data_IF_083334254484
#
_entry.id   IF_083334254484
#
_cell.length_a   1.000
_cell.length_b   1.000
_cell.length_c   1.000
_cell.angle_alpha   90.00
_cell.angle_beta   90.00
_cell.angle_gamma   90.00
#
_symmetry.space_group_name_H-M   'P 1'
#
loop_
_entity.id
_entity.type
_entity.pdbx_description
1 polymer ?
#
# COMPACT_ATOMS: atom_id res chain seq x y z
N UNK A 1 -65.53 27.95 -50.14
CA UNK A 1 -65.72 28.37 -48.69
C UNK A 1 -64.18 28.15 -48.14
N UNK A 2 -64.40 29.41 -47.11
CA UNK A 2 -63.41 29.19 -45.91
C UNK A 2 -61.86 29.67 -46.38
N UNK A 3 -61.68 30.57 -47.21
CA UNK A 3 -60.52 31.51 -47.26
C UNK A 3 -60.14 32.88 -48.29
N UNK A 4 -61.32 33.15 -47.83
CA UNK A 4 -62.02 34.76 -48.74
C UNK A 4 -62.41 35.43 -48.13
N UNK A 5 -62.71 35.48 -46.65
CA UNK A 5 -63.16 36.48 -45.55
C UNK A 5 -62.28 36.98 -44.32
N UNK A 6 -60.87 36.55 -45.27
CA UNK A 6 -59.90 37.11 -43.39
C UNK A 6 -59.17 38.39 -44.93
N UNK A 7 -59.06 38.36 -45.99
CA UNK A 7 -58.49 39.27 -46.87
C UNK A 7 -59.19 40.95 -46.65
N UNK A 8 -60.57 40.76 -46.37
CA UNK A 8 -61.51 42.26 -46.27
C UNK A 8 -61.44 42.95 -44.74
N UNK A 9 -60.97 42.30 -43.79
CA UNK A 9 -60.13 43.58 -42.80
C UNK A 9 -59.17 43.80 -42.65
N UNK A 10 -57.79 43.68 -43.43
CA UNK A 10 -56.86 44.18 -43.47
C UNK A 10 -56.77 45.61 -44.62
N UNK A 11 -57.95 45.63 -45.28
CA UNK A 11 -58.09 47.04 -45.96
C UNK A 11 -59.01 48.57 -45.90
N UNK A 12 -59.88 48.25 -44.30
CA UNK A 12 -60.63 49.22 -44.05
C UNK A 12 -60.25 49.92 -42.40
N UNK A 13 -58.90 50.08 -42.30
CA UNK A 13 -58.76 50.80 -41.01
C UNK A 13 -57.30 51.49 -41.36
N UNK A 14 -57.46 52.12 -42.83
CA UNK A 14 -56.59 53.32 -43.07
C UNK A 14 -57.22 54.92 -43.73
N UNK A 15 -57.83 55.00 -42.55
CA UNK A 15 -58.42 56.20 -42.30
C UNK A 15 -59.13 56.67 -41.06
N UNK A 16 -58.19 56.74 -40.40
CA UNK A 16 -58.09 57.24 -39.09
C UNK A 16 -56.86 57.77 -38.71
N UNK A 17 -55.85 58.92 -38.73
CA UNK A 17 -54.64 59.61 -38.60
C UNK A 17 -54.92 59.24 -37.05
N UNK A 18 -54.12 58.58 -36.53
CA UNK A 18 -53.62 58.47 -35.08
C UNK A 18 -52.14 58.16 -35.47
N UNK A 19 -51.36 58.57 -35.56
CA UNK A 19 -49.78 58.08 -35.08
C UNK A 19 -49.76 58.37 -34.13
N UNK A 20 -49.33 56.74 -33.42
CA UNK A 20 -48.50 56.42 -32.61
C UNK A 20 -47.02 56.44 -33.19
N UNK A 21 -46.24 57.43 -32.44
CA UNK A 21 -44.95 56.99 -32.45
C UNK A 21 -44.62 55.35 -32.05
N UNK A 22 -44.00 54.51 -33.20
CA UNK A 22 -43.45 53.67 -32.90
C UNK A 22 -42.18 54.10 -32.08
N UNK A 23 -41.89 54.00 -30.64
CA UNK A 23 -41.29 53.90 -29.76
C UNK A 23 -40.23 52.67 -29.66
N UNK A 24 -39.06 53.29 -30.08
CA UNK A 24 -37.86 52.18 -30.96
C UNK A 24 -37.71 51.64 -29.63
N UNK A 25 -38.40 50.02 -29.52
CA UNK A 25 -37.97 49.50 -27.96
C UNK A 25 -36.61 48.67 -28.53
N UNK A 26 -35.61 49.33 -28.45
CA UNK A 26 -33.73 49.47 -28.05
C UNK A 26 -34.15 48.18 -27.31
N UNK A 27 -34.08 47.09 -27.58
CA UNK A 27 -33.20 45.84 -26.20
C UNK A 27 -31.54 46.19 -25.89
N UNK A 28 -31.55 47.75 -25.23
CA UNK A 28 -30.75 47.53 -24.44
C UNK A 28 -29.39 46.25 -24.02
N UNK A 29 -28.83 45.94 -25.22
CA UNK A 29 -27.53 45.26 -24.38
C UNK A 29 -27.26 45.66 -23.24
N UNK A 30 -27.36 43.76 -22.78
CA UNK A 30 -27.05 43.83 -21.14
C UNK A 30 -25.95 42.76 -21.21
N UNK A 31 -24.88 43.22 -19.87
CA UNK A 31 -23.57 41.92 -19.50
C UNK A 31 -24.43 40.57 -19.27
N UNK A 32 -23.86 39.29 -20.04
CA UNK A 32 -24.20 38.41 -20.12
C UNK A 32 -23.01 37.59 -19.18
N UNK A 33 -21.64 38.02 -19.41
CA UNK A 33 -20.64 37.39 -18.65
C UNK A 33 -19.41 38.45 -17.86
N UNK A 34 -19.40 38.32 -16.88
CA UNK A 34 -18.00 38.87 -16.47
C UNK A 34 -16.64 37.87 -16.85
N UNK A 35 -15.68 38.26 -16.94
CA UNK A 35 -14.59 37.74 -16.84
C UNK A 35 -13.57 39.11 -16.08
N UNK A 36 -12.27 38.48 -15.13
CA UNK A 36 -11.47 39.18 -14.50
C UNK A 36 -10.12 38.73 -14.80
N UNK A 37 -9.00 39.70 -14.85
CA UNK A 37 -7.52 39.52 -14.77
C UNK A 37 -7.37 40.11 -14.01
N UNK A 38 -5.94 39.52 -13.43
CA UNK A 38 -4.97 40.97 -12.16
C UNK A 38 -4.03 39.96 -12.93
N UNK A 39 -3.33 41.34 -12.96
CA UNK A 39 -2.20 41.87 -12.97
C UNK A 39 -0.66 42.27 -11.80
N UNK A 40 0.18 42.35 -11.68
CA UNK A 40 1.33 42.78 -11.21
C UNK A 40 2.37 43.53 -11.85
N UNK A 41 2.88 44.39 -11.00
CA UNK A 41 4.21 45.11 -11.39
C UNK A 41 5.25 43.91 -10.97
N UNK A 42 5.14 43.61 -9.76
CA UNK A 42 6.08 42.07 -9.23
C UNK A 42 4.76 40.99 -9.52
N UNK A 43 5.78 39.52 -9.01
CA UNK A 43 5.55 38.07 -8.88
C UNK A 43 4.27 38.18 -8.22
N UNK A 44 2.87 37.54 -8.54
CA UNK A 44 2.09 36.99 -8.02
C UNK A 44 2.36 35.16 -8.06
N UNK A 45 2.11 34.47 -7.15
CA UNK A 45 2.46 33.23 -7.59
C UNK A 45 1.02 32.76 -8.73
N UNK A 46 0.94 31.72 -9.54
CA UNK A 46 -0.18 31.37 -10.14
C UNK A 46 -1.15 31.12 -9.34
N UNK A 47 -1.42 30.58 -8.49
CA UNK A 47 -2.47 29.88 -7.88
C UNK A 47 -3.20 30.66 -6.89
N UNK A 48 -2.53 31.82 -6.22
CA UNK A 48 -2.78 33.01 -5.50
C UNK A 48 -3.26 34.16 -7.03
N UNK A 49 -3.13 34.43 -7.70
CA UNK A 49 -3.27 34.83 -9.05
C UNK A 49 -4.76 34.45 -9.09
N UNK A 50 -4.98 33.48 -9.80
CA UNK A 50 -6.24 32.68 -10.28
C UNK A 50 -7.31 32.86 -9.17
N UNK A 51 -6.80 32.99 -7.51
CA UNK A 51 -8.16 33.01 -6.97
C UNK A 51 -8.49 34.48 -6.37
N UNK A 52 -7.37 35.12 -6.64
CA UNK A 52 -7.45 36.49 -6.73
C UNK A 52 -8.63 37.36 -7.99
N UNK A 53 -8.66 36.79 -9.16
CA UNK A 53 -9.41 36.87 -10.20
C UNK A 53 -10.72 36.22 -10.12
N UNK A 54 -10.47 34.93 -9.55
CA UNK A 54 -12.23 34.45 -9.18
C UNK A 54 -13.08 35.09 -8.64
N UNK A 55 -12.02 35.87 -7.26
CA UNK A 55 -13.22 36.80 -6.70
C UNK A 55 -13.47 37.98 -6.88
N UNK A 56 -12.65 38.46 -8.28
CA UNK A 56 -13.27 39.74 -8.80
C UNK A 56 -14.04 39.20 -9.81
N UNK A 57 -13.56 38.42 -10.37
CA UNK A 57 -15.48 37.85 -11.08
C UNK A 57 -16.58 37.88 -10.87
N UNK A 58 -16.54 37.42 -9.41
CA UNK A 58 -17.51 37.09 -8.70
C UNK A 58 -18.06 38.05 -8.15
N UNK A 59 -17.22 39.26 -7.53
CA UNK A 59 -17.81 40.33 -6.87
C UNK A 59 -18.47 41.13 -8.33
N UNK A 60 -17.47 41.16 -9.41
CA UNK A 60 -17.87 41.87 -10.79
C UNK A 60 -19.52 41.26 -10.95
N UNK A 61 -19.80 39.80 -10.99
CA UNK A 61 -20.61 39.09 -11.74
C UNK A 61 -22.04 39.49 -10.89
N UNK A 62 -21.92 39.65 -9.49
CA UNK A 62 -23.00 39.76 -9.01
C UNK A 62 -23.61 41.90 -8.53
N UNK A 63 -22.12 42.29 -8.56
CA UNK A 63 -22.33 43.80 -9.42
C UNK A 63 -23.25 44.11 -11.14
N UNK A 64 -22.72 43.44 -11.61
CA UNK A 64 -22.66 43.90 -12.87
C UNK A 64 -23.73 43.08 -14.19
N UNK A 65 -23.64 41.75 -13.87
CA UNK A 65 -24.62 40.88 -14.50
C UNK A 65 -25.92 41.54 -14.34
N UNK A 66 -26.57 41.43 -15.55
CA UNK A 66 -28.15 41.60 -16.08
C UNK A 66 -28.18 43.19 -16.17
N UNK A 67 -27.34 43.90 -16.04
CA UNK A 67 -27.31 45.60 -16.32
C UNK A 67 -26.83 46.08 -17.86
N UNK A 68 -27.42 46.59 -17.98
CA UNK A 68 -27.63 47.17 -19.65
C UNK A 68 -26.31 47.89 -19.74
N UNK A 69 -26.00 48.15 -20.38
CA UNK A 69 -24.37 48.16 -20.80
C UNK A 69 -24.39 49.82 -21.19
N UNK A 70 -25.45 50.47 -21.59
CA UNK A 70 -25.30 51.59 -21.09
C UNK A 70 -25.13 52.40 -19.98
N UNK A 71 -25.71 51.40 -18.69
CA UNK A 71 -25.60 51.88 -17.61
C UNK A 71 -24.22 51.95 -17.14
N UNK A 72 -23.89 50.50 -17.50
CA UNK A 72 -21.94 50.09 -17.09
C UNK A 72 -21.55 51.25 -17.46
N UNK A 73 -22.08 51.61 -18.66
CA UNK A 73 -20.93 52.91 -19.62
C UNK A 73 -20.80 53.34 -18.83
N UNK A 74 -21.87 54.36 -18.75
CA UNK A 74 -22.02 55.86 -17.64
C UNK A 74 -21.93 55.83 -16.71
N UNK A 75 -21.77 54.61 -15.69
CA UNK A 75 -21.52 55.07 -13.89
C UNK A 75 -20.15 54.03 -13.84
N UNK A 76 -19.06 53.88 -15.13
CA UNK A 76 -18.18 52.80 -15.29
C UNK A 76 -17.29 52.92 -14.03
N UNK A 77 -16.95 54.58 -13.82
CA UNK A 77 -16.10 54.78 -12.69
C UNK A 77 -16.43 54.40 -11.43
N UNK A 78 -18.05 54.42 -10.71
CA UNK A 78 -18.76 54.29 -10.29
C UNK A 78 -18.14 52.89 -9.77
N UNK A 79 -18.47 51.81 -10.54
CA UNK A 79 -18.50 50.26 -10.60
C UNK A 79 -17.03 50.23 -10.42
N UNK A 80 -15.99 51.11 -10.65
CA UNK A 80 -14.42 50.38 -10.57
C UNK A 80 -14.13 51.15 -9.79
N UNK A 81 -14.54 52.40 -8.36
CA UNK A 81 -14.71 52.70 -7.38
C UNK A 81 -14.72 51.68 -6.28
N UNK A 82 -16.63 51.27 -6.39
CA UNK A 82 -16.65 50.04 -5.24
C UNK A 82 -15.64 48.82 -5.69
N UNK A 83 -15.14 48.24 -6.82
CA UNK A 83 -14.72 47.25 -6.59
C UNK A 83 -12.86 47.37 -6.02
N UNK A 84 -12.75 48.66 -6.52
CA UNK A 84 -11.16 49.13 -5.87
C UNK A 84 -11.42 49.27 -4.22
N UNK A 85 -12.43 49.55 -3.55
CA UNK A 85 -12.81 49.98 -1.97
C UNK A 85 -12.30 48.60 -1.55
N UNK A 86 -13.59 47.23 -2.36
CA UNK A 86 -13.88 46.23 -1.91
C UNK A 86 -12.08 45.17 -1.85
N UNK A 87 -11.48 45.75 -3.17
CA UNK A 87 -10.51 44.97 -3.15
C UNK A 87 -9.32 45.13 -2.18
N UNK A 88 -8.93 46.81 -2.28
CA UNK A 88 -8.00 47.39 -0.76
C UNK A 88 -8.47 46.52 0.63
N UNK A 89 -9.59 46.55 0.69
CA UNK A 89 -9.75 45.85 1.83
C UNK A 89 -9.95 44.41 1.88
N UNK A 90 -10.21 43.57 1.00
CA UNK A 90 -9.67 41.98 0.48
C UNK A 90 -8.21 41.28 0.87
N UNK A 91 -7.33 42.21 -0.14
CA UNK A 91 -6.14 41.67 -0.12
C UNK A 91 -5.10 42.34 0.39
N UNK A 92 -5.51 42.25 1.81
CA UNK A 92 -3.90 42.42 2.67
C UNK A 92 -2.97 41.92 2.47
N UNK A 93 -1.50 43.03 1.95
CA UNK A 93 -0.44 42.59 1.36
C UNK A 93 -0.42 43.31 0.05
N UNK A 94 -1.39 43.70 -0.61
CA UNK A 94 -1.24 44.16 -1.95
C UNK A 94 -2.05 45.36 -1.52
N UNK A 95 -2.00 46.98 -2.95
CA UNK A 95 -2.58 47.50 -2.81
C UNK A 95 -2.82 47.99 -4.19
N UNK A 96 -4.24 47.86 -4.08
CA UNK A 96 -4.93 48.26 -5.49
C UNK A 96 -4.69 49.71 -6.16
N UNK A 97 -4.01 49.22 -7.74
CA UNK A 97 -3.42 50.46 -8.32
C UNK A 97 -4.06 50.89 -9.19
N UNK A 98 -4.99 50.24 -9.84
CA UNK A 98 -6.07 50.54 -11.03
C UNK A 98 -6.80 48.80 -11.30
N UNK A 99 -8.29 49.84 -11.27
CA UNK A 99 -9.24 49.03 -11.63
C UNK A 99 -9.74 49.64 -13.16
N UNK A 100 -9.90 48.81 -14.48
CA UNK A 100 -10.58 48.89 -15.42
C UNK A 100 -11.56 48.12 -15.66
N UNK A 101 -12.96 49.14 -16.11
CA UNK A 101 -13.84 47.69 -16.98
C UNK A 101 -14.09 48.45 -18.49
N UNK A 102 -13.86 46.98 -18.98
CA UNK A 102 -14.46 46.77 -20.50
C UNK A 102 -15.92 46.57 -20.82
N UNK A 103 -17.03 47.67 -20.45
CA UNK A 103 -18.30 46.55 -21.16
C UNK A 103 -18.08 46.12 -22.48
N UNK A 104 -19.13 45.11 -22.31
CA UNK A 104 -19.00 44.11 -23.20
C UNK A 104 -20.04 43.53 -22.71
N UNK A 105 -20.38 42.50 -23.75
CA UNK A 105 -21.93 41.71 -23.60
C UNK A 105 -21.10 40.25 -22.76
N UNK A 106 -19.43 40.33 -23.33
CA UNK A 106 -18.95 39.89 -22.21
C UNK A 106 -17.61 40.41 -21.35
N UNK A 107 -17.94 41.17 -20.41
CA UNK A 107 -17.32 42.28 -19.47
C UNK A 107 -16.21 42.04 -19.17
N UNK A 108 -15.58 42.50 -19.32
CA UNK A 108 -13.59 42.45 -18.27
C UNK A 108 -13.35 43.09 -17.36
N UNK A 109 -12.86 42.93 -16.40
CA UNK A 109 -12.71 43.68 -15.27
C UNK A 109 -11.17 43.37 -15.26
N UNK A 110 -10.38 44.12 -15.20
CA UNK A 110 -8.82 44.32 -15.14
C UNK A 110 -8.52 44.55 -14.19
N UNK A 111 -7.38 44.59 -13.49
CA UNK A 111 -6.84 44.78 -11.60
C UNK A 111 -5.55 45.13 -11.75
N UNK A 112 -5.24 46.21 -11.11
CA UNK A 112 -3.40 46.20 -11.23
C UNK A 112 -3.30 46.28 -9.68
N UNK A 113 -2.32 45.06 -9.28
CA UNK A 113 -1.76 45.30 -8.03
C UNK A 113 -0.59 45.56 -8.07
N UNK A 114 0.15 46.14 -6.70
CA UNK A 114 1.39 46.31 -6.41
C UNK A 114 1.23 45.50 -4.78
N UNK A 115 2.16 44.66 -4.70
CA UNK A 115 2.96 44.24 -3.75
C UNK A 115 3.11 44.98 -2.64
N UNK A 116 3.02 44.60 -1.09
CA UNK A 116 4.03 45.49 0.09
C UNK A 116 5.67 44.60 -0.23
N UNK A 117 6.35 45.30 0.39
CA UNK A 117 8.40 45.08 0.36
C UNK A 117 8.43 43.88 1.25
N UNK A 118 8.01 43.63 2.31
CA UNK A 118 8.06 42.83 3.26
C UNK A 118 7.25 41.49 2.63
N UNK A 119 8.02 40.81 2.04
CA UNK A 119 8.14 39.22 1.06
C UNK A 119 8.85 38.24 2.17
N UNK A 120 8.24 37.13 1.32
CA UNK A 120 8.75 35.79 2.04
C UNK A 120 9.96 35.54 1.03
N UNK A 121 11.00 35.44 1.70
CA UNK A 121 12.40 35.03 0.75
C UNK A 121 12.41 33.30 1.06
N UNK A 122 12.77 33.01 2.46
CA UNK A 122 13.66 31.74 2.94
C UNK A 122 12.09 31.02 3.29
N UNK A 123 12.09 29.50 2.84
CA UNK A 123 10.98 28.74 3.44
C UNK A 123 11.70 27.78 3.82
N UNK A 124 11.43 27.17 5.43
CA UNK A 124 11.30 25.77 5.58
C UNK A 124 10.32 24.99 6.07
N UNK A 125 9.87 24.28 5.68
CA UNK A 125 9.14 22.71 5.83
C UNK A 125 9.40 21.61 6.87
N UNK A 126 8.66 21.36 7.97
CA UNK A 126 9.16 20.49 8.62
C UNK A 126 8.01 19.51 8.82
N UNK A 127 7.69 18.24 8.42
CA UNK A 127 7.03 16.95 7.93
C UNK A 127 7.03 15.68 9.36
N UNK A 128 5.78 15.73 9.82
CA UNK A 128 6.08 15.13 11.20
C UNK A 128 4.52 14.31 10.75
N UNK A 129 5.07 13.14 10.56
CA UNK A 129 4.05 11.93 10.36
C UNK A 129 3.23 11.20 11.72
N UNK A 130 2.04 11.93 12.08
CA UNK A 130 1.56 11.22 13.36
C UNK A 130 1.10 9.94 14.00
N UNK A 131 1.37 9.50 14.82
CA UNK A 131 1.02 7.96 15.46
C UNK A 131 1.29 6.81 14.47
N UNK A 132 2.54 6.79 13.95
CA UNK A 132 3.16 5.79 13.03
C UNK A 132 4.26 5.39 12.93
N UNK A 133 4.55 4.01 12.74
CA UNK A 133 6.36 3.90 13.27
C UNK A 133 7.00 4.41 12.13
N UNK A 134 8.43 4.54 12.63
CA UNK A 134 9.21 5.15 12.01
C UNK A 134 9.87 4.02 10.28
N UNK A 135 9.64 3.00 10.49
CA UNK A 135 9.58 2.69 8.69
C UNK A 135 8.30 3.16 8.23
N UNK A 136 7.11 3.33 8.28
CA UNK A 136 6.34 3.73 8.04
C UNK A 136 6.00 5.34 7.70
N UNK A 137 6.57 6.44 8.24
CA UNK A 137 7.38 7.20 8.12
C UNK A 137 8.81 7.80 7.42
N UNK A 138 9.56 6.82 7.10
CA UNK A 138 10.58 6.95 6.01
C UNK A 138 9.76 6.87 4.37
N UNK A 139 9.25 5.57 4.65
CA UNK A 139 8.39 5.15 3.41
C UNK A 139 7.75 6.39 2.56
N UNK A 140 6.50 7.02 3.67
CA UNK A 140 5.97 8.45 3.34
C UNK A 140 6.69 9.60 2.98
N UNK A 141 7.89 9.77 3.45
CA UNK A 141 8.32 10.84 3.23
C UNK A 141 9.04 11.10 2.21
N UNK A 142 9.46 9.89 1.33
CA UNK A 142 10.17 9.43 -0.14
C UNK A 142 8.97 9.45 -0.46
N UNK A 143 7.81 9.28 -0.68
CA UNK A 143 6.66 9.16 -1.34
C UNK A 143 6.56 10.79 -1.55
N UNK A 144 6.49 11.81 -0.70
CA UNK A 144 6.35 13.08 -0.78
C UNK A 144 7.35 14.32 -0.30
N UNK A 145 8.23 13.70 -0.76
CA UNK A 145 9.82 14.23 -1.29
C UNK A 145 9.50 15.50 -1.70
N UNK A 146 8.82 16.25 -2.48
CA UNK A 146 8.29 17.22 -3.63
C UNK A 146 7.42 18.15 -2.96
N UNK A 147 7.04 17.94 -1.20
CA UNK A 147 5.97 18.09 -0.63
C UNK A 147 6.69 20.00 -0.34
N UNK A 148 7.81 20.07 -0.62
CA UNK A 148 8.90 21.27 0.28
C UNK A 148 8.35 21.84 -1.20
N UNK A 149 8.65 22.11 -2.27
CA UNK A 149 8.60 22.60 -3.60
C UNK A 149 7.02 22.82 -3.83
N UNK A 150 6.17 22.41 -3.46
CA UNK A 150 4.37 22.82 -3.02
C UNK A 150 4.47 24.05 -2.45
N UNK A 151 5.11 24.25 -1.24
CA UNK A 151 5.13 25.40 -0.37
C UNK A 151 6.00 26.61 -1.32
N UNK A 152 6.89 26.40 -1.24
CA UNK A 152 8.08 27.06 -2.44
C UNK A 152 6.94 27.99 -3.17
N UNK A 153 6.54 27.19 -4.11
CA UNK A 153 6.48 27.47 -5.49
C UNK A 153 4.41 28.89 -5.14
N UNK A 154 4.32 28.74 -3.73
CA UNK A 154 3.29 29.72 -3.14
C UNK A 154 3.26 30.11 -2.45
N UNK A 155 4.34 30.27 -1.72
CA UNK A 155 4.86 31.33 -0.56
C UNK A 155 5.92 32.46 -1.14
N UNK A 156 6.83 31.60 -2.08
CA UNK A 156 8.19 32.22 -2.24
C UNK A 156 7.38 34.01 -3.04
N UNK A 157 7.83 34.82 -1.99
CA UNK A 157 7.78 36.55 -3.08
C UNK A 157 6.65 36.96 -2.78
N UNK A 158 5.99 35.82 -1.88
CA UNK A 158 4.52 36.42 -1.82
C UNK A 158 4.83 37.34 0.02
N UNK A 159 4.12 38.72 -0.41
CA UNK A 159 3.91 39.41 0.64
C UNK A 159 3.26 38.75 2.21
N UNK A 160 4.03 38.61 3.27
CA UNK A 160 3.94 38.23 4.50
C UNK A 160 2.39 38.94 5.12
N UNK A 161 1.97 39.77 4.79
CA UNK A 161 0.69 40.06 5.11
C UNK A 161 -0.35 39.75 4.21
N UNK A 162 -0.54 38.67 3.20
CA UNK A 162 -0.97 37.78 2.27
C UNK A 162 -1.50 36.26 2.71
N UNK A 163 -0.33 35.99 4.01
CA UNK A 163 -0.22 34.45 4.07
C UNK A 163 -1.37 34.44 4.84
N UNK A 164 -2.17 34.58 5.44
CA UNK A 164 -3.61 34.40 6.16
C UNK A 164 -4.72 34.27 5.09
N UNK A 165 -4.99 35.03 3.68
CA UNK A 165 -5.93 34.64 3.01
C UNK A 165 -5.69 34.01 2.28
N UNK A 166 -4.70 33.53 1.91
CA UNK A 166 -3.42 32.26 0.82
C UNK A 166 -3.46 31.11 1.84
N UNK A 167 -4.03 31.00 2.43
CA UNK A 167 -3.81 29.47 3.22
C UNK A 167 -5.12 28.86 2.26
N UNK A 168 -6.19 29.23 2.15
CA UNK A 168 -7.15 28.62 1.37
C UNK A 168 -6.53 28.27 -0.38
N UNK A 169 -5.56 28.82 -0.57
CA UNK A 169 -4.91 28.14 -2.14
C UNK A 169 -4.25 27.40 -1.68
N UNK A 170 -3.34 27.00 -0.37
CA UNK A 170 -2.49 26.17 -0.05
C UNK A 170 -3.30 24.86 0.48
N UNK A 171 -4.04 25.18 1.34
CA UNK A 171 -4.62 23.91 1.66
C UNK A 171 -5.60 23.17 0.23
N UNK A 172 -5.69 23.41 -0.56
CA UNK A 172 -6.56 22.98 -1.98
C UNK A 172 -5.33 22.67 -2.59
N UNK A 173 -4.35 23.16 -2.45
CA UNK A 173 -2.72 22.27 -3.35
C UNK A 173 -2.59 21.12 -2.71
N UNK A 174 -2.36 21.76 -1.31
CA UNK A 174 -1.99 20.45 -0.32
C UNK A 174 -2.57 19.12 -0.51
N UNK A 175 -4.34 19.16 -0.42
CA UNK A 175 -4.81 18.54 -0.58
C UNK A 175 -4.78 17.48 -2.05
N UNK A 176 -4.69 18.35 -3.02
CA UNK A 176 -4.63 17.62 -4.46
C UNK A 176 -3.29 16.90 -5.15
N UNK A 177 -2.33 17.28 -4.06
CA UNK A 177 -0.67 16.91 -3.88
C UNK A 177 -1.19 15.18 -2.97
N UNK A 178 -1.66 15.52 -2.15
CA UNK A 178 -1.49 14.05 -0.70
C UNK A 178 -2.76 13.15 -1.35
N UNK A 179 -3.55 13.30 -2.66
CA UNK A 179 -4.53 12.38 -3.05
C UNK A 179 -4.02 11.87 -4.10
N UNK A 180 -2.84 12.50 -5.03
CA UNK A 180 -1.72 11.94 -6.04
C UNK A 180 -0.76 11.35 -5.47
N UNK A 181 -0.40 11.66 -4.57
CA UNK A 181 1.36 11.02 -3.76
C UNK A 181 0.61 10.03 -2.69
N UNK A 182 -0.05 10.65 -1.73
CA UNK A 182 -0.21 9.89 -0.71
C UNK A 182 -2.08 9.50 -0.24
N UNK A 183 -2.64 9.23 -1.03
CA UNK A 183 -4.50 9.79 -0.82
C UNK A 183 -4.59 8.66 0.83
N UNK A 184 -4.07 7.84 1.20
CA UNK A 184 -4.10 7.29 2.59
C UNK A 184 -3.84 8.36 3.54
N UNK A 185 -3.45 9.19 3.21
CA UNK A 185 -3.12 10.01 4.40
C UNK A 185 -3.84 11.62 4.23
N UNK A 186 -4.00 12.43 5.35
CA UNK A 186 -4.66 13.67 5.26
C UNK A 186 -2.72 14.36 5.83
N UNK A 187 -2.81 15.77 5.27
CA UNK A 187 -1.60 16.46 5.46
C UNK A 187 -2.36 17.82 5.92
N UNK A 188 -2.61 18.43 7.44
CA UNK A 188 -2.59 19.79 7.77
C UNK A 188 -1.14 20.73 8.00
N UNK A 189 -1.31 21.69 8.08
CA UNK A 189 -0.37 22.62 7.89
C UNK A 189 -0.43 23.99 8.73
N UNK A 190 0.52 24.43 9.32
CA UNK A 190 0.48 25.81 10.04
C UNK A 190 1.97 26.62 9.30
N UNK A 191 1.62 27.81 9.33
CA UNK A 191 2.60 28.76 8.62
C UNK A 191 2.98 29.74 9.83
N UNK A 192 4.12 29.75 10.31
CA UNK A 192 4.65 30.81 11.56
C UNK A 192 5.74 31.65 10.33
N UNK A 193 5.61 32.96 10.34
CA UNK A 193 5.94 33.93 9.59
C UNK A 193 7.17 34.80 10.22
N UNK A 194 8.26 34.59 9.54
CA UNK A 194 9.31 35.72 10.65
C UNK A 194 10.58 35.70 9.50
N UNK A 195 11.45 35.49 10.00
CA UNK A 195 12.46 36.03 9.39
C UNK A 195 13.20 34.80 8.21
N UNK A 196 12.88 33.58 8.69
CA UNK A 196 12.64 32.40 7.54
C UNK A 196 11.52 31.98 8.14
N UNK A 197 10.36 31.87 6.95
CA UNK A 197 9.19 31.33 7.32
C UNK A 197 9.11 29.53 7.22
N UNK A 198 8.43 29.76 8.67
CA UNK A 198 8.18 28.13 8.72
C UNK A 198 7.24 27.64 8.38
N UNK A 199 6.85 26.21 7.83
CA UNK A 199 5.65 25.45 7.87
C UNK A 199 5.96 24.33 8.47
N UNK A 200 4.57 24.19 9.61
CA UNK A 200 4.76 22.29 9.85
C UNK A 200 3.88 22.20 9.33
N UNK A 201 3.71 20.81 9.23
CA UNK A 201 2.74 19.99 8.25
C UNK A 201 2.65 18.79 8.98
N UNK A 202 1.76 18.50 9.91
CA UNK A 202 1.25 17.05 10.45
C UNK A 202 0.22 16.68 9.31
N UNK A 203 1.09 15.41 9.51
CA UNK A 203 0.03 13.97 8.77
C UNK A 203 -0.39 13.29 9.21
N UNK A 204 -1.66 12.55 9.16
CA UNK A 204 -2.38 11.44 9.98
C UNK A 204 -3.07 10.58 8.90
N UNK A 205 -3.00 9.30 9.18
CA UNK A 205 -3.52 8.11 8.68
C UNK A 205 -5.11 8.48 8.39
N UNK A 206 -5.43 7.88 7.53
CA UNK A 206 -6.85 8.05 7.25
C UNK A 206 -7.12 6.26 7.25
N UNK A 207 -8.94 6.26 7.40
CA UNK A 207 -9.14 5.00 7.60
C UNK A 207 -9.64 4.28 5.99
N UNK A 208 -9.50 2.97 6.07
CA UNK A 208 -9.42 1.96 7.17
C UNK A 208 -7.84 1.90 7.62
N UNK A 209 -7.87 1.29 8.36
CA UNK A 209 -6.41 0.59 8.74
C UNK A 209 -6.46 -0.75 8.97
N UNK A 210 -4.74 -1.37 9.40
CA UNK A 210 -4.50 -2.79 9.90
C UNK A 210 -5.00 -2.21 11.10
N UNK A 211 -5.83 -3.47 12.01
CA UNK A 211 -6.34 -3.13 13.38
C UNK A 211 -5.91 -4.41 13.67
N UNK A 212 -5.84 -6.00 13.07
CA UNK A 212 -5.36 -6.86 13.84
C UNK A 212 -4.26 -7.41 12.46
N UNK A 213 -3.91 -8.48 13.58
CA UNK A 213 -2.28 -9.18 12.32
C UNK A 213 -3.12 -11.20 12.77
N UNK A 214 -3.07 -11.91 11.80
CA UNK A 214 -3.09 -13.24 11.43
C UNK A 214 -1.55 -13.35 11.02
N UNK A 215 -0.52 -13.76 12.13
CA UNK A 215 0.82 -14.40 12.22
C UNK A 215 0.82 -15.85 11.86
N UNK A 216 1.11 -16.46 10.54
CA UNK A 216 1.29 -17.86 10.55
C UNK A 216 2.80 -18.14 9.91
N UNK A 217 3.61 -19.13 10.51
CA UNK A 217 5.21 -18.80 10.24
C UNK A 217 4.93 -20.66 10.10
N UNK A 218 5.85 -21.25 9.71
CA UNK A 218 6.14 -22.40 8.71
C UNK A 218 7.25 -22.58 8.52
N UNK A 219 7.68 -23.67 8.39
CA UNK A 219 8.96 -24.29 7.72
C UNK A 219 8.79 -25.75 7.36
N UNK A 220 9.51 -26.06 6.00
CA UNK A 220 9.41 -27.13 5.02
C UNK A 220 11.05 -28.37 5.46
N UNK A 221 11.72 -27.41 6.19
CA UNK A 221 13.18 -27.59 6.38
C UNK A 221 13.21 -28.02 7.99
N UNK A 222 12.89 -27.40 9.00
CA UNK A 222 13.33 -27.20 10.49
C UNK A 222 11.67 -27.29 11.33
N UNK A 223 12.23 -28.27 12.60
CA UNK A 223 10.90 -28.06 13.43
C UNK A 223 10.02 -27.09 13.70
N UNK A 224 8.94 -27.00 13.89
CA UNK A 224 8.27 -25.51 14.08
C UNK A 224 8.37 -25.33 15.03
N UNK A 225 9.03 -26.10 16.36
CA UNK A 225 9.56 -25.79 17.74
C UNK A 225 10.55 -24.35 17.28
N UNK A 226 11.63 -24.74 16.60
CA UNK A 226 12.61 -23.82 16.06
C UNK A 226 11.99 -22.18 15.83
N UNK A 227 10.76 -22.08 14.74
CA UNK A 227 9.85 -21.14 14.38
C UNK A 227 9.57 -20.05 15.67
N UNK A 228 8.98 -21.49 16.66
CA UNK A 228 8.18 -20.79 17.75
C UNK A 228 9.37 -19.56 18.85
N UNK A 229 10.30 -19.63 18.62
CA UNK A 229 11.64 -19.02 19.56
C UNK A 229 11.43 -17.61 18.85
N UNK A 230 11.11 -17.65 17.11
CA UNK A 230 11.47 -16.24 16.61
C UNK A 230 10.11 -15.56 16.44
N UNK A 231 9.07 -16.54 16.50
CA UNK A 231 7.87 -16.08 16.50
C UNK A 231 7.52 -14.65 17.62
N UNK A 232 7.68 -14.40 18.03
CA UNK A 232 7.94 -12.79 19.09
C UNK A 232 8.27 -11.61 17.99
N UNK A 233 9.72 -12.67 17.68
CA UNK A 233 10.55 -11.23 16.90
C UNK A 233 9.72 -10.92 15.54
N UNK A 234 8.95 -11.90 14.56
CA UNK A 234 8.65 -11.80 13.50
C UNK A 234 7.02 -10.88 14.00
N UNK A 235 6.25 -11.37 15.00
CA UNK A 235 5.00 -10.91 15.68
C UNK A 235 5.60 -9.54 15.70
N UNK A 236 6.29 -9.09 16.55
CA UNK A 236 6.82 -7.64 17.13
C UNK A 236 7.11 -6.72 15.74
N UNK A 237 7.69 -7.26 14.80
CA UNK A 237 7.71 -6.66 13.57
C UNK A 237 6.47 -6.55 12.62
N UNK A 238 5.48 -7.42 12.31
CA UNK A 238 4.17 -7.39 11.80
C UNK A 238 3.46 -6.33 13.05
N UNK A 239 3.56 -6.18 13.81
CA UNK A 239 2.38 -5.56 14.90
C UNK A 239 2.73 -3.93 14.52
N UNK A 240 4.27 -3.87 14.30
CA UNK A 240 5.01 -1.90 13.71
C UNK A 240 3.31 -1.81 12.85
N UNK A 241 2.84 -2.81 11.66
CA UNK A 241 2.00 -2.46 10.82
C UNK A 241 0.61 -1.85 11.70
N UNK A 242 0.21 -2.34 12.85
CA UNK A 242 -1.27 -1.72 13.40
C UNK A 242 -1.20 -0.34 13.12
N UNK A 243 -2.70 0.02 12.77
CA UNK A 243 -2.53 1.72 12.59
C UNK A 243 -2.33 2.16 11.57
N UNK A 244 -1.59 1.48 10.60
CA UNK A 244 -0.94 1.62 9.17
C UNK A 244 -2.23 1.83 7.96
N UNK A 245 -2.36 2.58 7.55
CA UNK A 245 -3.51 2.22 6.37
C UNK A 245 -3.39 1.23 5.72
N UNK A 246 -4.46 0.36 4.93
CA UNK A 246 -4.54 -0.47 4.42
C UNK A 246 -3.88 -0.54 3.16
N UNK A 247 -4.31 0.81 2.44
CA UNK A 247 -4.29 1.27 0.91
C UNK A 247 -2.10 1.59 1.42
N UNK A 248 -1.97 1.86 2.13
CA UNK A 248 -0.56 1.91 1.90
C UNK A 248 -0.15 0.80 2.24
N UNK A 249 0.15 -0.06 3.29
CA UNK A 249 0.45 -1.43 3.36
C UNK A 249 -0.40 -2.20 1.73
N UNK A 250 -0.95 -1.70 1.24
CA UNK A 250 -0.90 -2.81 -0.62
C UNK A 250 -0.20 -1.96 -1.35
N UNK A 251 0.36 -0.52 -1.23
CA UNK A 251 1.32 0.03 -2.22
C UNK A 251 2.45 -0.27 -2.05
N UNK A 252 3.16 -0.81 -0.30
CA UNK A 252 4.49 -0.84 -0.20
C UNK A 252 4.76 -2.31 0.06
N UNK A 253 3.90 -3.39 -0.55
CA UNK A 253 3.69 -4.27 -0.26
C UNK A 253 4.78 -5.38 0.01
N UNK A 254 5.74 -5.51 -1.31
CA UNK A 254 6.75 -5.99 -1.42
C UNK A 254 8.18 -5.52 -0.60
N UNK A 255 8.39 -4.26 -0.43
CA UNK A 255 8.86 -3.34 0.45
C UNK A 255 9.13 -3.93 1.90
N UNK A 256 8.01 -4.04 2.61
CA UNK A 256 7.13 -4.30 3.67
C UNK A 256 7.64 -5.92 4.05
N UNK A 257 7.38 -6.81 2.94
CA UNK A 257 7.41 -8.13 2.71
C UNK A 257 9.05 -8.67 2.86
N UNK A 258 9.35 -7.54 2.30
CA UNK A 258 11.81 -7.74 2.07
C UNK A 258 11.92 -7.30 3.67
N UNK A 259 11.79 -6.37 3.96
CA UNK A 259 11.65 -6.15 5.84
C UNK A 259 11.44 -6.89 6.48
N UNK A 260 10.32 -7.12 6.74
CA UNK A 260 9.76 -8.62 7.16
C UNK A 260 10.95 -9.93 7.15
N UNK A 261 11.22 -10.46 5.96
CA UNK A 261 12.05 -11.42 5.53
C UNK A 261 13.06 -11.42 6.47
N UNK A 262 14.03 -9.91 5.87
CA UNK A 262 15.23 -9.56 6.50
C UNK A 262 15.58 -9.54 7.87
N UNK A 263 14.38 -9.24 8.23
CA UNK A 263 14.10 -9.51 9.92
C UNK A 263 14.34 -10.94 10.54
N UNK A 264 13.84 -11.95 9.99
CA UNK A 264 14.36 -13.22 10.37
C UNK A 264 15.91 -13.78 9.91
N UNK A 265 16.17 -13.19 8.50
CA UNK A 265 17.88 -13.87 7.88
C UNK A 265 18.97 -13.28 8.35
N UNK A 266 18.74 -11.89 8.90
CA UNK A 266 19.95 -11.30 9.51
C UNK A 266 19.91 -11.61 10.96
N UNK A 267 19.66 -12.60 11.88
CA UNK A 267 19.21 -13.52 12.82
C UNK A 267 20.83 -14.24 12.85
N UNK A 268 21.70 -14.35 14.32
CA UNK A 268 22.96 -15.00 13.84
C UNK A 268 22.97 -16.35 13.38
N UNK A 269 21.55 -17.06 14.57
CA UNK A 269 21.00 -18.53 14.00
C UNK A 269 20.44 -18.54 12.79
N UNK A 270 19.84 -17.79 12.45
CA UNK A 270 19.49 -17.82 11.08
C UNK A 270 20.42 -17.93 9.91
N UNK A 271 21.49 -17.18 10.10
CA UNK A 271 22.88 -17.56 9.12
C UNK A 271 23.58 -18.44 9.42
N UNK A 272 23.53 -18.97 10.64
CA UNK A 272 24.01 -20.08 11.25
C UNK A 272 23.65 -21.38 10.45
N UNK A 273 22.34 -21.90 10.72
CA UNK A 273 21.60 -22.52 9.32
C UNK A 273 20.97 -22.46 8.15
N UNK A 274 21.36 -21.23 7.85
CA UNK A 274 21.40 -21.05 6.42
C UNK A 274 19.82 -21.00 5.74
N UNK A 275 19.06 -20.15 6.98
CA UNK A 275 17.77 -20.14 6.89
C UNK A 275 17.59 -18.69 5.62
N UNK A 276 16.29 -18.58 4.82
CA UNK A 276 15.50 -17.99 4.05
C UNK A 276 14.13 -17.64 4.09
N UNK A 277 14.19 -16.72 4.49
CA UNK A 277 12.28 -16.54 5.14
C UNK A 277 11.91 -15.79 3.76
N UNK A 278 10.75 -16.16 3.21
CA UNK A 278 9.71 -15.66 2.31
C UNK A 278 8.31 -15.20 3.17
N UNK A 279 8.06 -13.98 2.99
CA UNK A 279 6.68 -13.33 3.27
C UNK A 279 6.15 -12.97 2.46
N UNK A 280 4.47 -13.38 2.52
CA UNK A 280 3.52 -13.21 1.89
C UNK A 280 2.41 -12.11 3.11
N UNK A 281 2.34 -11.11 2.34
CA UNK A 281 0.92 -10.37 3.30
C UNK A 281 -0.46 -10.35 2.51
N UNK A 282 -0.79 -10.32 2.81
CA UNK A 282 -2.49 -10.01 2.49
C UNK A 282 -2.83 -8.54 3.22
N UNK A 283 -2.72 -7.42 2.71
CA UNK A 283 -3.55 -6.13 3.12
C UNK A 283 -5.13 -6.18 3.34
N UNK A 284 -5.45 -5.64 4.68
CA UNK A 284 -6.62 -5.80 5.05
C UNK A 284 -6.74 -5.06 6.57
N UNK A 285 -7.94 -4.61 6.88
CA UNK A 285 -7.97 -4.30 8.68
C UNK A 285 -7.72 -5.75 9.03
N UNK A 286 -7.33 -6.96 8.99
CA UNK A 286 -7.08 -7.96 9.77
C UNK A 286 -6.58 -8.61 8.17
N UNK A 287 -5.15 -7.79 8.48
CA UNK A 287 -3.86 -8.29 7.97
C UNK A 287 -3.59 -9.60 7.83
N UNK A 288 -3.47 -10.74 6.90
CA UNK A 288 -2.52 -11.90 7.05
C UNK A 288 -1.13 -11.56 7.15
N UNK A 289 -0.40 -12.42 7.37
CA UNK A 289 0.74 -12.49 7.43
C UNK A 289 1.70 -14.04 7.56
N UNK A 290 2.07 -14.28 6.60
CA UNK A 290 2.37 -15.73 6.09
C UNK A 290 4.13 -15.50 6.45
N UNK A 291 4.40 -16.01 7.52
CA UNK A 291 6.38 -16.51 6.47
C UNK A 291 6.73 -17.65 6.79
N UNK A 292 7.22 -18.04 5.56
CA UNK A 292 8.06 -19.43 5.57
C UNK A 292 9.89 -18.92 5.51
N UNK A 293 9.95 -19.64 6.60
CA UNK A 293 11.32 -19.77 6.72
C UNK A 293 12.05 -20.90 6.81
N UNK A 294 12.80 -21.42 5.09
CA UNK A 294 13.42 -22.11 5.16
C UNK A 294 14.93 -22.75 4.89
N UNK A 295 15.59 -23.61 5.42
CA UNK A 295 17.05 -23.79 5.69
C UNK A 295 17.47 -24.48 3.95
N UNK A 296 18.50 -23.45 3.26
CA UNK A 296 18.82 -23.89 2.23
C UNK A 296 19.77 -25.47 2.02
N UNK A 297 20.53 -25.86 3.07
CA UNK A 297 21.04 -26.65 3.59
C UNK A 297 21.08 -27.65 4.22
N UNK A 298 20.54 -27.70 5.37
CA UNK A 298 20.03 -28.18 7.07
C UNK A 298 18.25 -28.62 6.63
N UNK A 299 18.40 -29.97 6.94
CA UNK A 299 16.86 -30.17 7.14
C UNK A 299 17.03 -30.82 8.79
N UNK A 300 16.00 -30.29 9.48
CA UNK A 300 15.88 -31.33 10.52
C UNK A 300 14.41 -31.49 10.94
N UNK A 301 14.10 -32.62 11.13
CA UNK A 301 12.74 -33.45 11.25
C UNK A 301 12.34 -34.60 12.72
N UNK A 302 11.50 -34.34 13.35
CA UNK A 302 10.88 -35.14 14.46
C UNK A 302 10.03 -35.85 13.45
N UNK A 303 10.10 -36.76 14.01
CA UNK A 303 8.51 -38.01 13.39
C UNK A 303 8.16 -38.55 14.28
N UNK A 304 7.02 -39.03 14.61
CA UNK A 304 6.25 -40.51 15.72
C UNK A 304 5.99 -41.53 14.77
N UNK A 305 6.22 -42.79 14.43
CA UNK A 305 5.59 -43.68 13.75
C UNK A 305 5.15 -44.23 14.69
N UNK A 306 3.75 -44.41 14.74
CA UNK A 306 3.08 -46.23 15.32
C UNK A 306 2.63 -47.20 14.32
N UNK A 307 2.62 -48.38 14.55
CA UNK A 307 2.36 -49.37 14.03
C UNK A 307 1.10 -49.96 14.36
N UNK A 308 0.54 -50.45 13.29
CA UNK A 308 -0.89 -51.50 13.58
C UNK A 308 -1.16 -53.09 12.78
N UNK A 309 -0.86 -53.82 13.17
CA UNK A 309 -0.90 -54.97 12.87
C UNK A 309 0.49 -55.82 12.42
N UNK A 310 1.71 -55.21 12.77
CA UNK A 310 2.30 -55.84 12.14
C UNK A 310 2.89 -57.14 13.60
N UNK A 311 3.43 -58.39 12.83
CA UNK A 311 3.28 -59.57 13.69
C UNK A 311 4.85 -59.84 13.69
N UNK A 312 5.85 -59.52 14.96
CA UNK A 312 7.04 -59.75 15.52
C UNK A 312 7.13 -61.38 15.73
N UNK A 313 8.00 -62.01 15.78
CA UNK A 313 8.10 -63.05 15.96
C UNK A 313 7.84 -63.46 17.72
N UNK A 314 7.86 -61.94 18.51
CA UNK A 314 7.06 -62.38 19.77
C UNK A 314 5.36 -61.81 19.74
N UNK A 315 4.77 -61.96 20.26
CA UNK A 315 3.24 -62.21 19.79
C UNK A 315 2.83 -60.37 20.21
N UNK A 316 3.39 -59.53 20.12
CA UNK A 316 3.36 -58.44 20.93
C UNK A 316 2.44 -57.25 19.61
N UNK A 317 1.50 -56.74 19.90
CA UNK A 317 0.33 -55.59 18.99
C UNK A 317 1.39 -54.30 19.36
N UNK A 318 2.21 -53.83 18.09
CA UNK A 318 2.56 -52.39 17.57
C UNK A 318 3.92 -52.20 18.05
N UNK A 319 4.51 -51.64 17.34
CA UNK A 319 5.69 -50.63 17.54
C UNK A 319 5.45 -49.22 17.43
N UNK A 320 5.90 -48.23 18.38
CA UNK A 320 5.41 -47.03 18.38
C UNK A 320 7.55 -46.45 18.51
N UNK A 321 7.71 -46.03 17.51
CA UNK A 321 9.44 -44.91 17.44
C UNK A 321 8.92 -43.74 17.42
N UNK A 322 10.17 -42.84 17.83
CA UNK A 322 10.15 -41.42 17.50
C UNK A 322 11.94 -41.59 16.70
N UNK A 323 11.66 -40.67 15.60
CA UNK A 323 12.87 -40.64 14.65
C UNK A 323 12.88 -39.00 14.81
N UNK A 324 14.25 -38.57 15.15
CA UNK A 324 15.21 -37.49 14.68
C UNK A 324 16.02 -38.04 13.66
N UNK A 325 15.54 -37.09 12.10
CA UNK A 325 15.89 -36.56 11.23
C UNK A 325 17.27 -35.37 10.87
N UNK A 326 18.36 -35.52 11.37
CA UNK A 326 19.46 -34.26 10.86
C UNK A 326 19.77 -34.14 9.49
N UNK A 327 19.47 -33.83 7.93
CA UNK A 327 20.68 -33.84 7.07
C UNK A 327 21.49 -32.76 7.07
N UNK A 328 22.15 -32.44 5.91
CA UNK A 328 23.02 -31.43 5.28
C UNK A 328 22.71 -31.72 4.31
N UNK A 329 23.02 -31.06 3.40
CA UNK A 329 23.15 -30.81 2.18
C UNK A 329 24.16 -30.32 1.79
N UNK A 330 25.31 -30.54 0.70
CA UNK A 330 26.44 -30.33 0.12
C UNK A 330 26.23 -29.40 -1.28
N UNK A 331 25.48 -30.34 -2.07
CA UNK A 331 25.31 -29.90 -3.38
C UNK A 331 23.55 -30.25 -3.73
N UNK A 332 23.29 -28.98 -4.97
CA UNK A 332 21.70 -29.60 -5.39
C UNK A 332 20.81 -30.94 -5.03
N UNK A 333 21.78 -32.02 -4.98
CA UNK A 333 21.64 -33.52 -5.17
C UNK A 333 22.14 -34.52 -3.94
N UNK A 334 23.25 -33.65 -4.09
CA UNK A 334 24.02 -34.70 -2.52
C UNK A 334 23.92 -34.23 -1.36
N UNK A 335 23.72 -35.02 -0.06
CA UNK A 335 24.00 -34.75 1.55
C UNK A 335 24.00 -36.16 2.00
N UNK A 336 24.59 -35.73 3.77
CA UNK A 336 24.50 -36.52 4.50
C UNK A 336 23.27 -36.63 5.34
N UNK A 337 23.13 -37.56 6.32
CA UNK A 337 21.73 -37.50 7.24
C UNK A 337 22.46 -38.23 7.80
N UNK A 338 21.92 -37.87 9.72
CA UNK A 338 21.84 -38.84 11.01
C UNK A 338 20.73 -39.24 11.10
N UNK A 339 19.87 -40.52 11.56
CA UNK A 339 18.80 -40.70 12.02
C UNK A 339 19.55 -41.06 13.56
N UNK A 340 18.47 -40.72 14.73
CA UNK A 340 18.15 -41.21 16.04
C UNK A 340 16.48 -41.76 16.44
N UNK A 341 16.97 -42.95 16.24
CA UNK A 341 15.63 -44.02 16.41
C UNK A 341 15.09 -44.41 18.09
N UNK A 342 14.05 -44.05 18.55
CA UNK A 342 13.65 -44.18 20.11
C UNK A 342 12.84 -44.78 19.88
N UNK A 343 12.91 -46.26 20.73
CA UNK A 343 11.92 -47.28 20.48
C UNK A 343 11.20 -46.89 22.42
N UNK A 344 10.06 -46.62 22.49
CA UNK A 344 10.24 -46.36 24.08
C UNK A 344 9.80 -47.76 24.47
N UNK A 345 9.28 -48.90 23.72
CA UNK A 345 8.32 -49.71 25.00
C UNK A 345 10.01 -50.91 25.12
N UNK A 346 11.04 -50.71 24.76
CA UNK A 346 12.23 -51.84 24.94
C UNK A 346 12.81 -50.81 25.28
N UNK A 347 13.16 -49.32 25.34
CA UNK A 347 13.93 -48.10 25.60
C UNK A 347 15.10 -48.41 24.62
N UNK A 348 14.95 -48.53 23.62
CA UNK A 348 16.19 -48.85 22.55
C UNK A 348 16.44 -47.70 21.67
N UNK A 349 17.48 -47.22 21.71
CA UNK A 349 18.08 -46.38 20.57
C UNK A 349 18.91 -46.81 19.49
N UNK A 350 18.24 -46.60 18.18
CA UNK A 350 19.14 -46.46 17.03
C UNK A 350 19.72 -45.27 16.77
N UNK A 351 21.17 -45.48 15.90
CA UNK A 351 21.94 -44.23 15.63
C UNK A 351 22.28 -44.93 14.08
N UNK A 352 21.39 -44.44 13.02
CA UNK A 352 22.46 -44.62 11.46
C UNK A 352 22.81 -43.05 11.18
N UNK A 353 23.77 -43.28 10.44
CA UNK A 353 24.72 -42.38 9.25
C UNK A 353 24.63 -42.47 7.73
N UNK A 354 23.69 -41.71 7.04
CA UNK A 354 24.08 -41.81 5.87
C UNK A 354 24.18 -40.72 5.06
N UNK A 355 24.45 -41.18 3.59
CA UNK A 355 24.21 -40.52 2.45
C UNK A 355 23.26 -40.59 1.97
N UNK A 356 22.89 -39.42 0.58
CA UNK A 356 21.51 -39.42 0.21
C UNK A 356 22.29 -38.78 -1.50
N UNK A 357 21.59 -39.23 -2.32
CA UNK A 357 21.57 -38.50 -3.68
C UNK A 357 20.38 -38.51 -4.40
N UNK A 358 19.83 -37.21 -5.07
CA UNK A 358 18.66 -37.01 -6.19
C UNK A 358 19.07 -37.38 -7.03
N UNK A 359 18.70 -38.93 -7.84
CA UNK A 359 18.99 -38.98 -9.18
C UNK A 359 18.93 -38.58 -9.90
N UNK A 360 17.12 -38.31 -9.84
CA UNK A 360 16.37 -37.33 -10.75
C UNK A 360 15.51 -36.78 -10.28
N UNK A 361 14.62 -35.71 -10.28
CA UNK A 361 13.72 -34.83 -9.69
C UNK A 361 12.27 -35.69 -9.26
N UNK A 362 12.65 -35.57 -7.48
CA UNK A 362 11.60 -36.59 -6.75
C UNK A 362 11.60 -38.01 -6.15
N UNK A 363 13.23 -38.08 -7.08
CA UNK A 363 13.52 -39.98 -6.40
C UNK A 363 15.09 -39.67 -5.84
N UNK A 364 14.86 -39.97 -4.75
CA UNK A 364 16.51 -40.09 -3.39
C UNK A 364 16.47 -41.45 -3.19
N UNK A 365 17.80 -41.53 -3.53
CA UNK A 365 18.43 -42.63 -3.21
C UNK A 365 19.67 -42.32 -1.80
N UNK A 366 19.51 -43.42 -1.51
CA UNK A 366 20.03 -43.30 -0.06
C UNK A 366 21.25 -44.36 0.96
N UNK A 367 21.80 -44.30 1.07
CA UNK A 367 22.57 -45.60 1.77
C UNK A 367 23.09 -45.18 3.22
N UNK A 368 22.95 -45.84 3.95
CA UNK A 368 23.06 -45.69 5.60
C UNK A 368 23.74 -46.66 6.53
N UNK A 369 24.67 -47.06 6.90
CA UNK A 369 25.46 -47.55 8.32
C UNK A 369 24.43 -47.47 9.71
N UNK A 370 24.50 -48.45 9.64
CA UNK A 370 23.37 -48.45 11.52
C UNK A 370 24.83 -48.17 12.61
N UNK A 371 24.95 -47.55 13.26
CA UNK A 371 26.25 -47.68 14.15
C UNK A 371 26.46 -49.18 15.47
N UNK A 372 25.27 -48.67 16.29
CA UNK A 372 24.71 -50.03 17.08
C UNK A 372 25.23 -51.23 16.52
N UNK A 373 23.93 -51.69 15.53
CA UNK A 373 23.80 -52.88 15.11
C UNK A 373 24.89 -53.44 13.77
N UNK A 374 26.10 -52.63 12.93
CA UNK A 374 27.12 -52.41 12.71
C UNK A 374 26.41 -53.07 10.97
N UNK A 375 25.49 -52.59 10.57
CA UNK A 375 25.03 -53.30 9.20
C UNK A 375 24.66 -51.99 8.24
N UNK A 376 24.68 -52.20 7.07
CA UNK A 376 23.77 -51.60 6.27
C UNK A 376 22.77 -51.55 5.42
N UNK A 377 22.60 -50.50 5.66
CA UNK A 377 20.84 -50.38 4.97
C UNK A 377 20.79 -49.68 3.57
N UNK A 378 20.14 -49.83 2.24
CA UNK A 378 20.04 -49.06 1.41
C UNK A 378 18.60 -48.35 1.03
N UNK A 379 17.84 -47.65 0.65
CA UNK A 379 16.82 -46.81 -0.16
C UNK A 379 16.55 -46.05 -0.64
N UNK A 380 15.59 -46.36 -1.21
CA UNK A 380 14.96 -45.37 -2.45
C UNK A 380 13.36 -44.83 -2.00
N UNK A 381 13.20 -43.48 -2.06
CA UNK A 381 12.12 -43.03 -2.42
C UNK A 381 11.86 -41.99 -3.46
N UNK A 382 10.48 -42.27 -3.73
CA UNK A 382 9.98 -41.65 -4.94
C UNK A 382 8.52 -41.39 -4.86
N UNK A 383 8.71 -39.68 -4.59
CA UNK A 383 7.79 -38.38 -4.47
C UNK A 383 6.76 -38.50 -5.62
N UNK A 384 5.92 -39.25 -6.20
CA UNK A 384 5.49 -38.95 -7.43
C UNK A 384 3.93 -37.88 -7.40
N UNK A 385 3.75 -37.22 -6.21
CA UNK A 385 2.92 -36.84 -6.26
C UNK A 385 2.50 -35.79 -4.88
N UNK A 386 1.91 -34.88 -5.13
CA UNK A 386 1.81 -33.60 -3.69
C UNK A 386 1.89 -34.71 -2.27
N UNK A 387 1.03 -35.49 -2.00
CA UNK A 387 0.36 -36.32 -0.76
C UNK A 387 0.98 -37.71 -0.99
N UNK A 388 1.73 -38.14 -2.28
CA UNK A 388 1.85 -39.49 -2.10
C UNK A 388 3.79 -39.88 -2.97
N UNK A 389 3.80 -40.90 -1.82
CA UNK A 389 5.51 -41.28 -1.61
C UNK A 389 6.05 -42.73 -1.84
N UNK A 390 6.61 -43.13 -2.48
CA UNK A 390 6.72 -45.01 -2.45
C UNK A 390 8.14 -44.69 -1.86
N UNK A 391 8.38 -45.77 -1.32
CA UNK A 391 9.67 -46.16 -0.25
C UNK A 391 10.10 -47.38 -0.59
N UNK A 392 11.44 -47.68 -1.02
CA UNK A 392 12.12 -48.71 -1.08
C UNK A 392 13.20 -49.48 -0.09
N UNK A 393 13.67 -50.18 0.56
CA UNK A 393 14.29 -49.95 1.84
C UNK A 393 14.91 -51.69 1.75
N UNK A 394 16.51 -51.66 2.09
CA UNK A 394 17.05 -53.38 1.63
C UNK A 394 17.83 -53.04 3.11
N UNK A 395 17.84 -54.22 4.36
CA UNK A 395 18.70 -54.26 5.04
C UNK A 395 19.48 -55.70 4.78
N UNK A 396 21.22 -55.74 4.99
CA UNK A 396 21.66 -55.92 4.84
C UNK A 396 21.91 -57.41 6.06
N UNK A 397 21.50 -56.91 7.25
CA UNK A 397 22.17 -57.50 8.49
C UNK A 397 20.81 -59.37 7.85
N UNK A 398 19.67 -59.12 7.93
CA UNK A 398 18.64 -59.83 7.72
C UNK A 398 18.12 -59.88 6.97
N UNK A 399 18.32 -59.51 5.42
CA UNK A 399 18.01 -59.80 4.14
C UNK A 399 16.42 -59.51 3.66
N UNK A 400 15.94 -58.20 4.83
CA UNK A 400 14.41 -57.87 4.52
C UNK A 400 14.27 -56.80 3.71
N UNK A 401 13.52 -56.78 2.69
CA UNK A 401 12.97 -55.78 1.88
C UNK A 401 12.25 -55.34 2.04
N UNK A 402 11.65 -53.98 2.73
CA UNK A 402 10.80 -53.21 2.69
C UNK A 402 10.35 -52.40 1.69
N UNK A 403 8.75 -52.70 1.42
CA UNK A 403 8.31 -51.71 0.62
C UNK A 403 6.97 -50.63 1.06
N UNK A 404 6.76 -49.54 1.15
CA UNK A 404 6.24 -48.69 1.59
C UNK A 404 5.35 -47.63 0.53
N UNK A 405 3.96 -47.57 0.47
CA UNK A 405 3.21 -46.88 -0.11
C UNK A 405 2.64 -45.52 1.05
N UNK A 406 3.08 -44.54 0.82
CA UNK A 406 2.58 -43.33 2.03
C UNK A 406 2.02 -42.35 1.46
N UNK A 407 0.75 -42.27 2.09
CA UNK A 407 0.06 -40.92 1.77
C UNK A 407 -0.44 -39.63 3.01
N UNK A 408 -0.11 -38.82 2.56
CA UNK A 408 0.10 -37.61 3.17
C UNK A 408 -1.50 -37.07 3.49
N UNK A 409 -2.06 -37.23 4.78
CA UNK A 409 -3.34 -36.82 5.45
C UNK A 409 -3.14 -35.07 5.41
N UNK A 410 -2.49 -34.55 6.24
CA UNK A 410 -2.33 -33.53 6.69
C UNK A 410 -1.03 -33.09 7.06
N UNK A 411 -0.53 -32.05 7.38
CA UNK A 411 0.78 -31.56 7.35
C UNK A 411 1.64 -31.82 8.69
N UNK A 412 0.95 -32.56 9.50
CA UNK A 412 1.30 -33.36 10.49
C UNK A 412 0.82 -34.94 10.86
N UNK A 413 0.50 -35.25 9.86
CA UNK A 413 0.06 -36.85 9.65
C UNK A 413 0.20 -37.42 8.17
N UNK A 414 0.81 -38.51 8.08
CA UNK A 414 0.55 -39.85 6.68
C UNK A 414 0.28 -40.77 7.69
N UNK A 415 -0.60 -41.86 6.32
CA UNK A 415 -0.40 -43.20 6.48
C UNK A 415 0.53 -43.76 5.48
N UNK A 416 1.01 -44.70 6.25
CA UNK A 416 2.00 -45.86 4.83
C UNK A 416 1.53 -46.91 5.19
N UNK A 417 1.24 -47.75 3.98
CA UNK A 417 0.90 -49.10 3.93
C UNK A 417 2.32 -50.10 3.32
N UNK A 418 2.80 -50.50 4.24
CA UNK A 418 3.84 -51.35 4.34
C UNK A 418 4.01 -52.99 4.09
N UNK A 419 5.24 -53.47 3.75
CA UNK A 419 5.02 -54.39 3.51
C UNK A 419 6.18 -55.15 3.25
N UNK A 420 6.93 -56.09 4.14
CA UNK A 420 8.50 -56.37 3.65
C UNK A 420 8.00 -58.05 3.30
N UNK A 421 9.21 -58.84 3.53
CA UNK A 421 9.54 -59.80 2.94
C UNK A 421 8.84 -61.00 3.11
N UNK A 422 7.78 -61.06 4.48
CA UNK A 422 7.31 -61.82 5.40
C UNK A 422 5.99 -61.10 6.26
N UNK A 423 5.49 -59.96 5.97
CA UNK A 423 4.23 -59.64 6.73
C UNK A 423 4.18 -57.82 6.03
N UNK A 424 3.08 -58.20 6.27
CA UNK A 424 2.31 -56.57 5.87
C UNK A 424 1.32 -55.74 7.42
N UNK A 425 1.87 -54.34 6.67
CA UNK A 425 1.10 -53.53 8.13
C UNK A 425 0.57 -52.22 7.94
N UNK A 426 0.25 -51.56 8.85
CA UNK A 426 -0.09 -50.07 8.16
C UNK A 426 0.69 -49.23 9.55
N UNK A 427 1.75 -48.56 9.06
CA UNK A 427 1.97 -47.16 10.02
C UNK A 427 1.69 -46.26 9.86
N UNK A 428 1.60 -45.60 11.03
CA UNK A 428 1.14 -43.78 11.31
C UNK A 428 1.85 -43.04 11.43
N UNK A 429 2.29 -42.21 10.67
CA UNK A 429 3.22 -40.83 11.35
C UNK A 429 2.88 -39.65 11.25
N UNK A 430 3.26 -39.37 12.84
CA UNK A 430 3.16 -38.13 13.08
C UNK A 430 4.18 -37.03 12.72
N UNK A 431 4.24 -35.79 12.18
CA UNK A 431 5.44 -34.70 11.85
C UNK A 431 5.06 -33.96 13.35
N UNK A 432 6.69 -33.60 13.90
CA UNK A 432 6.38 -32.38 14.91
C UNK A 432 7.46 -31.59 14.53
#
# INVERSE_FOLDING_TARGET
MKKFIIILILAMVDLAGISFSSDNVVWAASVEEVKATVYSDGHIPQGVCQRMEKSVQAIGAQLLEGKSLENVQSQKTHYEDIIQQVFDKVLVGYTVRSVNIQPGEELTISVGLLGWNDKIDTITVEKRVVGMPGVVETLLLEDISDMDQLFADVLRDLPVAAVDWTNGVIKHRVRDFMNERAPEFRADFDVEVGETTRVVVDIYPLLPVVRTIDLSMRSDTLPNAALLTERQNMQDGADMFVGVPVAFVKRHKDTIEELLSERIDDLEVAKFWGIHTNVDIKPAERMEVMSRSNSRNVYVRFEGWGELGHRTKNKDNGEIMFRGLFAKQFTSRDGAFALVDFYPKNTRWDFDLGLYREIVPKVRANVRYSVLDKYWKGGIEYNFAKRLAFRYEYRDQDHISEFALRYKLHDFLALEAVMDNDDKWLRFIGYF
#
